data_IF_626392827469
#
_entry.id   IF_626392827469
#
_cell.length_a   1.000
_cell.length_b   1.000
_cell.length_c   1.000
_cell.angle_alpha   90.00
_cell.angle_beta   90.00
_cell.angle_gamma   90.00
#
_symmetry.space_group_name_H-M   'P 1'
#
loop_
_entity.id
_entity.type
_entity.pdbx_description
1 polymer ?
#
# COMPACT_ATOMS: atom_id res chain seq x y z
N UNK A 1 9.27 -7.88 -15.92
CA UNK A 1 9.68 -6.61 -15.37
C UNK A 1 9.94 -6.44 -14.01
N UNK A 2 11.39 -5.90 -13.85
CA UNK A 2 11.43 -6.00 -12.63
C UNK A 2 12.64 -4.38 -12.45
N UNK A 3 12.25 -3.61 -11.78
CA UNK A 3 13.52 -2.81 -11.13
C UNK A 3 15.05 -3.31 -10.90
N UNK A 4 15.98 -2.42 -11.48
CA UNK A 4 17.23 -3.09 -11.21
C UNK A 4 17.76 -2.50 -9.97
N UNK A 5 18.47 -3.64 -8.81
CA UNK A 5 18.82 -3.64 -7.90
C UNK A 5 18.62 -4.12 -6.81
N UNK A 6 19.24 -4.83 -5.79
CA UNK A 6 19.15 -5.82 -4.60
C UNK A 6 17.66 -4.70 -4.00
N UNK A 7 16.68 -5.89 -3.51
CA UNK A 7 15.03 -5.39 -3.17
C UNK A 7 15.35 -4.19 -2.26
N UNK A 8 16.28 -3.74 -1.20
CA UNK A 8 16.48 -3.10 -0.67
C UNK A 8 16.85 -1.69 -1.53
N UNK A 9 17.56 -1.54 -1.92
CA UNK A 9 18.21 -0.71 -3.12
C UNK A 9 16.81 -0.07 -4.00
N UNK A 10 16.07 -1.16 -4.56
CA UNK A 10 14.78 -1.21 -4.99
C UNK A 10 13.63 -0.09 -3.95
N UNK A 11 13.71 -0.65 -2.51
CA UNK A 11 12.65 -0.45 -1.63
C UNK A 11 13.47 1.25 -1.24
N UNK A 12 14.35 1.66 -1.12
CA UNK A 12 15.21 2.95 -0.81
C UNK A 12 14.50 4.00 -2.05
N UNK A 13 14.58 3.59 -3.30
CA UNK A 13 14.02 4.49 -4.37
C UNK A 13 12.79 4.27 -4.12
N UNK A 14 11.81 3.31 -4.20
CA UNK A 14 10.34 3.49 -4.30
C UNK A 14 9.35 4.35 -3.34
N UNK A 15 10.69 4.28 -1.94
CA UNK A 15 9.82 5.07 -0.72
C UNK A 15 10.39 6.44 -0.88
N UNK A 16 10.64 6.83 -1.81
CA UNK A 16 10.96 8.44 -1.59
C UNK A 16 9.81 9.46 -1.24
N UNK A 17 9.81 10.63 -0.62
CA UNK A 17 8.75 11.25 -0.16
C UNK A 17 7.82 11.76 -1.61
N UNK A 18 6.84 12.10 -1.25
CA UNK A 18 5.62 11.73 -2.60
C UNK A 18 4.95 13.66 -1.70
N UNK A 19 4.96 14.57 -3.07
CA UNK A 19 4.58 15.96 -2.76
C UNK A 19 3.52 16.30 -3.75
N UNK A 20 2.87 17.27 -3.22
CA UNK A 20 1.68 17.67 -4.25
C UNK A 20 2.27 17.88 -5.58
N UNK A 21 1.38 17.98 -6.31
CA UNK A 21 1.64 17.91 -8.11
C UNK A 21 3.07 16.67 -8.41
N UNK A 22 2.63 15.09 -8.02
CA UNK A 22 3.54 14.30 -8.39
C UNK A 22 4.78 14.56 -8.98
N UNK A 23 5.67 15.76 -7.36
CA UNK A 23 6.80 15.51 -7.03
C UNK A 23 7.26 15.03 -5.94
N UNK A 24 8.51 13.98 -6.63
CA UNK A 24 8.77 13.25 -5.76
C UNK A 24 10.74 13.69 -5.23
N UNK A 25 10.94 13.03 -4.27
CA UNK A 25 12.00 13.60 -3.90
C UNK A 25 13.20 13.17 -4.53
N UNK A 26 14.41 13.43 -4.99
CA UNK A 26 15.73 12.81 -5.58
C UNK A 26 16.34 12.02 -5.27
N UNK A 27 16.39 12.28 -3.83
CA UNK A 27 17.50 11.34 -2.92
C UNK A 27 16.56 9.92 -2.34
N UNK A 28 17.22 9.12 -2.71
CA UNK A 28 16.91 7.81 -2.35
C UNK A 28 16.57 7.96 -0.44
N UNK A 29 16.12 7.02 0.43
CA UNK A 29 15.92 7.00 1.44
C UNK A 29 16.47 5.90 2.48
N UNK A 30 16.79 6.41 3.49
CA UNK A 30 17.30 5.12 4.58
C UNK A 30 16.05 4.11 4.71
N UNK A 31 16.17 3.30 4.32
CA UNK A 31 14.90 2.48 4.74
C UNK A 31 15.44 1.70 6.19
N UNK A 32 13.83 2.53 7.22
CA UNK A 32 14.00 1.96 8.45
C UNK A 32 14.60 0.52 8.67
N UNK A 33 15.49 0.08 9.61
CA UNK A 33 15.56 -1.46 10.20
C UNK A 33 14.63 -2.35 10.15
N UNK A 34 13.08 -2.03 10.87
CA UNK A 34 11.93 -3.31 10.30
C UNK A 34 11.07 -3.41 9.41
N UNK A 35 11.13 -2.29 8.59
CA UNK A 35 11.29 -2.25 7.16
C UNK A 35 12.45 -3.69 6.32
N UNK A 36 13.86 -2.92 6.57
CA UNK A 36 14.78 -3.56 6.16
C UNK A 36 15.14 -4.87 6.16
N UNK A 37 13.89 -5.61 7.64
CA UNK A 37 14.62 -6.86 7.98
C UNK A 37 13.73 -7.84 6.86
N UNK A 38 12.48 -7.22 6.81
CA UNK A 38 11.75 -7.84 5.87
C UNK A 38 11.83 -7.55 4.13
N UNK A 39 12.29 -6.77 3.58
CA UNK A 39 12.17 -6.33 2.42
C UNK A 39 13.44 -7.58 1.73
N UNK A 40 12.82 -8.73 0.69
CA UNK A 40 13.78 -9.64 0.36
C UNK A 40 13.86 -10.79 1.15
N UNK A 41 13.25 -11.18 2.40
CA UNK A 41 13.73 -11.94 3.89
C UNK A 41 12.58 -12.99 3.39
N UNK A 42 12.76 -14.04 4.26
CA UNK A 42 11.95 -15.21 3.53
C UNK A 42 11.10 -14.88 4.93
N UNK A 43 9.89 -15.50 4.88
CA UNK A 43 8.88 -14.69 5.82
C UNK A 43 7.92 -16.47 6.32
N UNK A 44 8.26 -17.07 5.94
CA UNK A 44 7.54 -18.37 6.37
C UNK A 44 7.18 -18.32 8.03
N UNK A 45 8.74 -17.86 9.05
CA UNK A 45 8.37 -18.09 10.11
C UNK A 45 6.88 -17.36 10.83
N UNK A 46 6.93 -16.17 10.21
CA UNK A 46 5.59 -15.59 10.95
C UNK A 46 4.17 -16.06 10.50
N UNK A 47 4.00 -16.87 9.49
CA UNK A 47 2.94 -16.89 8.69
C UNK A 47 2.02 -17.72 10.08
N UNK A 48 2.37 -18.78 10.76
CA UNK A 48 1.27 -19.01 12.02
C UNK A 48 1.07 -18.25 13.05
N UNK A 49 2.17 -17.24 13.85
CA UNK A 49 1.82 -16.28 14.66
C UNK A 49 1.15 -14.92 13.92
N UNK A 50 1.13 -14.37 12.60
CA UNK A 50 0.16 -13.79 12.48
C UNK A 50 -1.20 -14.05 12.02
N UNK A 51 -1.26 -15.70 11.89
CA UNK A 51 -2.67 -16.35 12.02
C UNK A 51 -3.45 -16.01 13.44
N UNK A 52 -2.72 -16.42 14.22
CA UNK A 52 -3.27 -15.90 15.71
C UNK A 52 -3.08 -14.40 16.08
N UNK A 53 -2.71 -13.83 15.54
CA UNK A 53 -3.13 -12.73 16.04
C UNK A 53 -3.92 -11.75 14.80
N UNK A 54 -4.10 -12.13 13.41
CA UNK A 54 -5.54 -12.12 13.14
C UNK A 54 -7.11 -12.50 14.02
N UNK A 55 -6.67 -13.75 14.38
CA UNK A 55 -8.02 -13.97 15.61
C UNK A 55 -7.75 -13.42 16.78
N UNK A 56 -6.73 -13.00 17.24
CA UNK A 56 -6.52 -12.16 18.45
C UNK A 56 -7.74 -10.65 18.22
N UNK A 57 -7.26 -10.02 17.11
CA UNK A 57 -7.92 -8.81 16.34
C UNK A 57 -9.24 -9.17 16.30
N UNK A 58 -9.87 -10.58 16.21
CA UNK A 58 -11.14 -10.76 15.52
C UNK A 58 -11.15 -10.54 13.85
N UNK A 59 -10.10 -10.86 13.22
CA UNK A 59 -10.56 -10.20 11.69
C UNK A 59 -9.67 -11.97 11.31
N UNK A 60 -10.26 -11.74 10.10
CA UNK A 60 -10.50 -13.07 8.99
C UNK A 60 -9.44 -12.56 8.07
N UNK A 61 -8.71 -13.95 7.41
CA UNK A 61 -7.59 -13.51 6.81
C UNK A 61 -8.03 -13.10 5.11
N UNK A 62 -9.84 -12.44 4.86
CA UNK A 62 -10.02 -12.19 4.27
C UNK A 62 -10.12 -10.51 4.21
N UNK A 63 -10.27 -10.00 5.88
CA UNK A 63 -9.70 -8.67 6.24
C UNK A 63 -8.07 -8.01 5.85
N UNK A 64 -7.22 -9.00 5.84
CA UNK A 64 -5.80 -9.13 4.79
C UNK A 64 -6.04 -9.19 3.56
N UNK A 65 -6.85 -9.38 3.18
CA UNK A 65 -6.64 -9.42 1.23
C UNK A 65 -6.63 -10.80 1.21
N UNK A 66 -7.46 -11.68 1.51
CA UNK A 66 -7.30 -12.85 1.42
C UNK A 66 -6.72 -14.23 2.23
N UNK A 67 -6.72 -15.37 1.41
CA UNK A 67 -5.90 -16.57 2.47
C UNK A 67 -4.64 -16.56 2.61
N UNK A 68 -4.27 -16.90 4.02
CA UNK A 68 -2.49 -16.75 4.17
C UNK A 68 -1.89 -17.88 3.28
N UNK A 69 -2.30 -19.06 3.28
CA UNK A 69 -1.84 -20.41 2.41
C UNK A 69 -2.27 -19.90 0.89
N UNK A 70 -2.90 -19.18 0.50
CA UNK A 70 -2.94 -18.79 -1.42
C UNK A 70 -1.90 -17.87 -1.75
N UNK A 71 -1.19 -18.44 -2.97
CA UNK A 71 -0.80 -17.58 -3.57
C UNK A 71 -1.04 -15.85 -3.65
N UNK A 72 0.19 -15.07 -3.72
CA UNK A 72 0.00 -14.03 -4.14
C UNK A 72 -0.05 -14.06 -5.94
N UNK A 73 -0.90 -12.83 -6.85
CA UNK A 73 -0.82 -12.75 -8.12
C UNK A 73 0.64 -13.09 -8.44
N UNK A 74 0.58 -13.09 -9.70
CA UNK A 74 1.54 -13.14 -10.92
C UNK A 74 1.42 -12.53 -12.21
N UNK A 75 2.53 -12.17 -12.47
CA UNK A 75 2.39 -11.89 -14.26
C UNK A 75 2.76 -12.49 -15.25
N UNK A 76 1.93 -12.83 -16.45
CA UNK A 76 2.93 -14.09 -17.42
C UNK A 76 3.98 -13.40 -18.16
N UNK A 77 4.78 -13.78 -18.20
CA UNK A 77 5.67 -13.65 -19.14
C UNK A 77 5.83 -14.38 -20.08
N UNK A 78 6.45 -13.83 -21.60
CA UNK A 78 6.71 -14.60 -23.01
C UNK A 78 6.42 -15.70 -22.69
N UNK A 79 7.45 -16.43 -22.03
CA UNK A 79 7.82 -17.97 -22.24
C UNK A 79 7.10 -18.69 -21.42
N UNK A 80 5.94 -18.12 -21.10
CA UNK A 80 4.95 -18.79 -20.51
C UNK A 80 4.94 -19.14 -18.92
N UNK A 81 6.16 -18.86 -18.13
CA UNK A 81 6.66 -18.61 -16.74
C UNK A 81 5.78 -17.69 -16.35
N UNK A 82 5.43 -17.66 -14.90
CA UNK A 82 4.67 -16.94 -13.91
C UNK A 82 5.79 -16.05 -13.18
N UNK A 83 5.53 -14.88 -12.82
CA UNK A 83 6.26 -14.08 -12.13
C UNK A 83 5.67 -13.90 -10.89
N UNK A 84 5.63 -14.43 -9.40
CA UNK A 84 4.60 -14.20 -8.29
C UNK A 84 5.08 -11.99 -8.29
N UNK A 85 3.93 -11.42 -7.50
CA UNK A 85 3.88 -10.25 -7.30
C UNK A 85 5.33 -9.83 -6.39
N UNK A 86 6.00 -9.15 -6.66
CA UNK A 86 7.26 -8.37 -5.76
C UNK A 86 7.00 -7.17 -5.11
N UNK A 87 6.10 -6.21 -5.18
CA UNK A 87 5.86 -4.75 -4.98
C UNK A 87 4.84 -4.64 -4.32
N UNK A 88 4.66 -4.07 -3.36
CA UNK A 88 3.65 -3.65 -2.37
C UNK A 88 3.14 -2.34 -2.22
N UNK A 89 2.40 -1.70 -3.16
CA UNK A 89 2.07 -0.18 -3.56
C UNK A 89 1.16 0.40 -2.74
N UNK A 90 1.40 1.49 -2.29
CA UNK A 90 0.62 2.42 -1.32
C UNK A 90 0.03 3.21 -1.72
N UNK A 91 -1.03 3.50 -1.81
CA UNK A 91 -1.90 4.70 -2.68
C UNK A 91 -2.21 5.47 -1.27
N UNK A 92 -3.49 6.14 -1.94
CA UNK A 92 -4.00 7.09 -1.09
C UNK A 92 -5.44 7.15 -2.13
N UNK A 93 -6.48 7.37 -1.80
CA UNK A 93 -8.10 7.54 -2.47
C UNK A 93 -7.83 8.83 -3.07
N UNK A 94 -7.12 10.12 -3.29
CA UNK A 94 -7.67 11.13 -2.98
C UNK A 94 -8.93 11.75 -3.08
N UNK A 95 -9.73 10.96 -1.87
CA UNK A 95 -11.22 11.57 -1.78
C UNK A 95 -11.14 11.16 -0.92
N UNK A 96 -12.10 11.71 -0.22
CA UNK A 96 -13.02 12.73 -0.68
C UNK A 96 -12.53 14.01 -1.15
N UNK A 97 -13.10 14.66 -1.78
CA UNK A 97 -12.86 15.76 -2.30
C UNK A 97 -13.85 17.12 -1.51
N UNK A 98 -13.16 18.13 -1.06
CA UNK A 98 -13.66 18.91 -0.01
C UNK A 98 -13.55 20.25 -0.49
N UNK A 99 -13.12 20.46 -1.80
CA UNK A 99 -12.88 22.33 -2.29
C UNK A 99 -11.87 22.97 -1.42
N UNK A 100 -12.72 23.85 -1.30
CA UNK A 100 -12.39 24.96 -0.38
C UNK A 100 -12.22 24.75 1.35
N UNK A 101 -13.24 23.31 1.60
CA UNK A 101 -13.56 23.39 2.99
C UNK A 101 -12.47 22.68 3.66
N UNK A 102 -12.70 23.07 5.29
CA UNK A 102 -11.72 22.37 6.17
C UNK A 102 -12.40 20.04 6.04
N UNK A 103 -11.00 19.76 6.64
CA UNK A 103 -10.78 18.10 6.52
C UNK A 103 -11.65 18.10 7.77
N UNK A 104 -12.74 17.01 7.45
CA UNK A 104 -13.55 16.72 8.72
C UNK A 104 -12.58 15.87 9.45
N UNK A 105 -13.46 15.54 10.76
CA UNK A 105 -12.91 14.83 11.89
C UNK A 105 -12.29 13.29 11.13
N UNK A 106 -11.40 12.40 11.83
CA UNK A 106 -10.95 11.28 11.34
C UNK A 106 -11.94 10.54 11.25
N UNK A 107 -12.78 10.30 12.33
CA UNK A 107 -14.06 9.51 12.80
C UNK A 107 -15.44 9.76 12.34
N UNK A 108 -15.59 10.59 10.89
CA UNK A 108 -16.18 11.42 9.91
C UNK A 108 -17.13 9.98 9.46
N UNK A 109 -18.58 9.45 9.05
CA UNK A 109 -18.59 8.21 8.77
C UNK A 109 -18.74 8.04 7.53
N UNK A 110 -18.95 9.29 6.62
CA UNK A 110 -18.72 9.62 5.08
C UNK A 110 -17.58 9.27 4.82
N UNK A 111 -16.64 9.59 5.48
CA UNK A 111 -15.38 9.33 4.99
C UNK A 111 -14.83 7.81 5.56
N UNK A 112 -15.36 7.40 6.40
CA UNK A 112 -15.21 5.77 6.81
C UNK A 112 -16.00 5.21 5.96
N UNK A 113 -16.86 5.18 5.18
CA UNK A 113 -17.63 4.43 4.48
C UNK A 113 -16.93 3.44 3.57
N UNK A 114 -16.76 2.41 3.37
CA UNK A 114 -15.51 1.78 1.90
C UNK A 114 -16.89 1.06 0.96
N UNK A 115 -18.22 1.40 1.67
CA UNK A 115 -18.93 0.41 0.69
C UNK A 115 -19.17 1.05 -0.78
N UNK A 116 -18.43 2.63 -1.17
CA UNK A 116 -18.13 3.21 -2.13
C UNK A 116 -17.14 2.67 -3.19
N UNK A 117 -16.36 1.90 -2.43
CA UNK A 117 -15.28 1.22 -3.25
C UNK A 117 -15.35 -0.10 -3.55
N UNK A 118 -16.73 -0.89 -3.05
CA UNK A 118 -17.54 -2.32 -3.26
C UNK A 118 -17.03 -2.44 -5.11
N UNK A 119 -18.00 -1.52 -5.46
CA UNK A 119 -18.45 -1.08 -6.76
C UNK A 119 -17.63 -1.75 -7.88
N UNK A 120 -17.45 -2.59 -9.43
CA UNK A 120 -16.10 -2.89 -9.90
C UNK A 120 -16.17 -1.91 -10.67
N UNK A 121 -16.51 -0.81 -10.53
CA UNK A 121 -16.03 0.52 -11.26
C UNK A 121 -14.95 1.43 -10.65
N UNK A 122 -14.97 1.12 -9.01
CA UNK A 122 -14.33 2.08 -8.31
C UNK A 122 -13.24 0.67 -7.52
N UNK A 123 -13.27 -0.41 -7.39
CA UNK A 123 -12.81 -1.29 -6.74
C UNK A 123 -11.24 -0.84 -7.68
N UNK A 124 -10.56 -0.38 -7.36
CA UNK A 124 -9.46 0.02 -8.35
C UNK A 124 -7.93 -0.72 -7.74
N UNK A 125 -8.15 -1.07 -6.41
CA UNK A 125 -6.86 -2.02 -5.49
C UNK A 125 -7.20 -2.76 -5.00
N UNK A 126 -6.53 -3.66 -4.32
CA UNK A 126 -6.66 -5.17 -3.61
C UNK A 126 -7.40 -4.90 -2.64
N UNK A 127 -7.15 -3.93 -1.05
CA UNK A 127 -7.65 -3.75 0.12
C UNK A 127 -7.51 -2.39 -0.27
N UNK A 128 -8.25 -1.62 0.85
CA UNK A 128 -8.64 -0.11 0.80
C UNK A 128 -8.85 -0.09 2.38
N UNK A 129 -8.36 0.38 3.14
CA UNK A 129 -8.29 0.80 4.23
C UNK A 129 -8.73 2.26 4.49
N UNK A 130 -9.59 2.25 5.71
CA UNK A 130 -10.40 3.91 6.47
C UNK A 130 -9.65 4.13 7.08
N UNK A 131 -10.04 5.65 7.63
CA UNK A 131 -9.59 6.02 8.80
C UNK A 131 -9.61 5.97 9.84
N UNK A 132 -10.37 4.42 10.30
CA UNK A 132 -10.21 4.14 11.70
C UNK A 132 -9.40 2.68 11.12
N UNK A 133 -8.70 2.31 10.29
CA UNK A 133 -8.13 1.02 10.18
C UNK A 133 -8.82 0.11 9.85
N UNK A 134 -10.25 -0.13 9.49
CA UNK A 134 -11.19 -0.95 8.83
C UNK A 134 -10.74 -0.77 7.55
N UNK A 135 -10.85 -2.63 7.00
CA UNK A 135 -10.57 -2.67 5.70
C UNK A 135 -11.28 -3.14 4.70
N UNK A 136 -11.74 -3.11 3.78
CA UNK A 136 -12.55 -3.89 2.10
C UNK A 136 -11.48 -4.68 1.02
N UNK A 137 -11.39 -5.81 1.32
CA UNK A 137 -11.02 -6.42 0.27
C UNK A 137 -11.93 -6.18 -1.47
N UNK A 138 -11.35 -5.80 -2.12
CA UNK A 138 -12.43 -6.07 -3.37
C UNK A 138 -11.84 -6.84 -4.34
N UNK A 139 -10.45 -7.32 -4.28
CA UNK A 139 -9.57 -8.24 -5.14
C UNK A 139 -8.87 -9.07 -4.33
N UNK A 140 -8.79 -10.62 -4.05
CA UNK A 140 -7.89 -11.25 -3.28
C UNK A 140 -6.47 -10.65 -3.87
N UNK A 141 -5.33 -10.81 -3.11
CA UNK A 141 -4.11 -10.52 -3.55
C UNK A 141 -3.50 -11.69 -4.94
N UNK A 142 -4.16 -13.26 -4.50
CA UNK A 142 -4.00 -13.85 -5.90
C UNK A 142 -4.18 -13.58 -7.68
N UNK A 143 -5.19 -12.51 -7.41
CA UNK A 143 -6.27 -11.60 -8.16
C UNK A 143 -5.11 -10.83 -9.05
N UNK A 144 -4.74 -11.09 -10.40
CA UNK A 144 -4.13 -9.86 -10.89
C UNK A 144 -4.66 -9.03 -10.69
N UNK A 145 -4.21 -8.23 -10.48
CA UNK A 145 -4.79 -6.65 -11.25
C UNK A 145 -3.75 -5.09 -11.76
N UNK A 146 -4.16 -4.11 -12.06
CA UNK A 146 -3.34 -3.05 -12.31
C UNK A 146 -4.09 -1.62 -11.78
N UNK A 147 -3.09 -0.81 -10.96
CA UNK A 147 -3.65 0.87 -10.50
C UNK A 147 -2.95 1.96 -10.74
N UNK A 148 -1.32 1.65 -11.47
CA UNK A 148 -0.38 2.77 -11.92
C UNK A 148 -0.73 2.98 -13.77
N UNK A 149 0.21 4.05 -13.36
CA UNK A 149 0.31 4.67 -14.72
C UNK A 149 1.67 3.86 -15.38
N UNK A 150 2.63 3.47 -14.39
CA UNK A 150 3.30 2.13 -15.15
C UNK A 150 2.75 1.29 -16.03
N UNK A 151 1.75 0.62 -14.81
CA UNK A 151 1.50 -0.84 -15.96
C UNK A 151 0.20 -0.39 -16.80
N UNK A 152 -0.66 1.22 -16.59
CA UNK A 152 -1.46 1.17 -17.71
C UNK A 152 -1.10 1.30 -19.32
N UNK A 153 -0.08 2.48 -19.19
CA UNK A 153 0.54 3.12 -19.98
C UNK A 153 2.06 2.90 -20.92
N UNK A 154 2.61 2.48 -19.41
CA UNK A 154 4.42 2.08 -20.18
C UNK A 154 4.97 0.71 -20.33
N UNK A 155 4.38 -0.14 -19.23
CA UNK A 155 4.36 -1.53 -19.10
C UNK A 155 3.31 -2.58 -19.72
N UNK A 156 2.51 -2.01 -20.00
CA UNK A 156 1.18 -3.21 -20.40
C UNK A 156 0.62 -4.51 -19.32
N UNK A 157 0.19 -4.97 -20.55
CA UNK A 157 -0.08 -6.60 -19.93
C UNK A 157 0.88 -7.19 -19.07
N UNK A 158 2.30 -7.16 -19.83
CA UNK A 158 3.47 -8.29 -18.94
C UNK A 158 3.48 -7.95 -17.45
N UNK A 159 3.28 -6.66 -17.42
CA UNK A 159 3.47 -6.42 -15.47
C UNK A 159 1.96 -6.52 -14.69
N UNK A 160 1.04 -7.16 -15.49
CA UNK A 160 -0.07 -7.41 -14.79
C UNK A 160 0.01 -8.23 -13.51
N UNK A 161 -0.14 -8.34 -12.45
CA UNK A 161 0.01 -9.36 -11.09
C UNK A 161 1.43 -9.20 -10.49
N UNK A 162 2.00 -8.04 -11.07
CA UNK A 162 3.50 -7.79 -10.25
C UNK A 162 3.55 -6.99 -9.23
N UNK A 163 2.43 -5.98 -8.87
CA UNK A 163 1.88 -5.20 -8.08
C UNK A 163 0.82 -5.55 -7.34
N UNK A 164 0.46 -5.70 -5.86
CA UNK A 164 -0.06 -5.60 -4.52
C UNK A 164 -0.45 -4.37 -4.54
N UNK A 165 -2.05 -3.69 -4.73
CA UNK A 165 -2.41 -2.38 -4.82
C UNK A 165 -3.35 -2.24 -3.19
N UNK A 166 -2.50 -1.14 -2.00
CA UNK A 166 -3.47 -1.06 -1.24
C UNK A 166 -3.85 0.53 -1.05
N UNK A 167 -5.07 0.88 -1.31
CA UNK A 167 -5.25 2.07 -0.77
C UNK A 167 -5.77 2.29 0.55
N UNK A 168 -4.89 3.95 0.97
CA UNK A 168 -5.33 4.49 2.25
C UNK A 168 -6.59 5.18 2.59
N UNK A 169 -7.60 5.44 2.50
CA UNK A 169 -8.28 6.22 2.41
C UNK A 169 -7.67 7.63 3.45
N UNK A 170 -7.87 8.76 1.60
CA UNK A 170 -7.39 10.41 2.30
C UNK A 170 -8.30 11.21 1.95
N UNK A 171 -8.54 12.13 2.66
CA UNK A 171 -9.72 12.85 1.85
C UNK A 171 -8.51 14.29 1.12
N UNK A 172 -9.08 14.99 0.56
CA UNK A 172 -8.14 15.88 -0.30
C UNK A 172 -9.19 17.23 -0.70
N UNK A 173 -8.52 18.24 -0.12
CA UNK A 173 -8.90 20.07 -0.15
C UNK A 173 -7.78 20.92 -1.44
N UNK A 174 -8.63 21.93 -1.88
CA UNK A 174 -7.86 22.42 -3.56
C UNK A 174 -6.98 23.26 -1.97
N UNK A 175 -5.68 23.77 -2.70
CA UNK A 175 -4.90 24.73 -2.17
C UNK A 175 -5.00 26.30 -2.88
N UNK A 176 -5.26 26.91 -2.53
CA UNK A 176 -5.77 28.25 -3.05
C UNK A 176 -4.40 28.83 -3.73
N UNK A 177 -3.36 28.72 -3.98
CA UNK A 177 -2.20 29.04 -4.53
C UNK A 177 -2.29 28.13 -5.49
N UNK A 178 -3.01 27.17 -5.87
CA UNK A 178 -2.98 26.23 -7.29
C UNK A 178 -4.10 26.58 -8.21
N UNK A 179 -4.13 26.00 -9.25
CA UNK A 179 -5.29 26.24 -10.00
C UNK A 179 -6.98 26.10 -9.82
N UNK A 180 -7.89 26.54 -9.97
CA UNK A 180 -9.18 26.78 -9.38
C UNK A 180 -9.62 25.07 -9.65
N UNK A 181 -10.19 24.65 -8.15
CA UNK A 181 -10.83 23.40 -8.99
C UNK A 181 -9.80 21.65 -8.28
N UNK A 182 -8.49 22.20 -7.74
CA UNK A 182 -7.39 21.36 -7.62
C UNK A 182 -7.84 20.67 -6.31
N UNK A 183 -7.17 19.22 -6.25
CA UNK A 183 -7.32 18.53 -4.84
C UNK A 183 -5.63 18.16 -4.38
N UNK A 184 -4.55 19.14 -4.55
CA UNK A 184 -3.50 19.35 -4.04
C UNK A 184 -2.75 19.45 -2.36
N UNK A 185 -4.09 19.19 -1.73
CA UNK A 185 -3.93 19.16 -0.48
C UNK A 185 -4.10 18.17 0.47
N UNK A 186 -3.65 16.95 1.39
CA UNK A 186 -3.65 15.93 1.83
C UNK A 186 -3.90 16.89 3.42
N UNK A 187 -4.61 16.25 4.31
CA UNK A 187 -4.12 16.19 5.79
C UNK A 187 -2.64 16.30 6.22
N UNK A 188 -2.30 16.73 7.59
CA UNK A 188 -0.88 16.91 8.24
C UNK A 188 -1.44 16.14 9.84
N UNK A 189 -0.94 15.12 10.09
CA UNK A 189 -0.36 14.08 9.43
C UNK A 189 -1.26 13.18 7.92
N UNK A 190 -0.57 12.91 7.21
CA UNK A 190 -1.71 12.41 6.28
C UNK A 190 -2.64 11.15 6.31
N UNK A 191 -2.07 9.86 7.39
CA UNK A 191 -2.66 8.84 7.78
C UNK A 191 -2.75 8.78 9.10
N UNK A 192 -3.57 8.09 10.02
CA UNK A 192 -3.82 7.23 11.26
C UNK A 192 -2.80 6.69 11.53
N UNK A 193 -2.58 6.25 12.99
CA UNK A 193 -1.84 5.76 13.61
C UNK A 193 -2.82 4.46 13.01
N UNK A 194 -4.25 4.27 13.16
CA UNK A 194 -4.58 3.09 12.67
C UNK A 194 -4.77 2.46 11.40
N UNK A 195 -4.24 3.85 10.30
CA UNK A 195 -4.34 2.97 8.97
C UNK A 195 -2.89 2.26 8.79
N UNK A 196 -1.72 3.26 9.98
CA UNK A 196 -0.10 2.47 9.77
C UNK A 196 -0.22 1.18 9.96
N UNK A 197 -0.56 0.86 11.44
CA UNK A 197 -1.33 -0.49 12.04
C UNK A 197 -1.67 -1.41 11.01
N UNK A 198 -2.90 -1.21 10.39
CA UNK A 198 -3.46 -1.93 9.59
C UNK A 198 -2.25 -2.14 8.14
N UNK A 199 -1.93 -1.17 7.35
CA UNK A 199 -0.91 -0.90 6.56
C UNK A 199 0.13 -2.51 6.87
N UNK A 200 0.72 -2.39 7.90
CA UNK A 200 1.65 -2.93 8.05
C UNK A 200 1.14 -4.59 8.22
N UNK A 201 -0.12 -4.84 8.83
CA UNK A 201 -0.64 -6.05 9.14
C UNK A 201 -0.78 -6.38 7.74
N UNK A 202 -1.23 -5.44 6.75
CA UNK A 202 -1.49 -6.39 4.73
C UNK A 202 -0.03 -6.50 4.53
N UNK A 203 1.33 -5.54 4.69
CA UNK A 203 1.90 -5.65 3.96
C UNK A 203 2.89 -6.89 4.64
N UNK A 204 2.62 -7.26 5.77
CA UNK A 204 3.28 -8.55 6.22
C UNK A 204 2.24 -10.06 5.72
N UNK A 205 1.02 -10.16 5.71
CA UNK A 205 0.27 -10.67 5.07
C UNK A 205 0.58 -11.04 3.65
N UNK A 206 0.40 -9.94 2.55
CA UNK A 206 0.91 -10.22 1.37
C UNK A 206 2.44 -10.62 1.36
N UNK A 207 3.55 -10.30 2.11
CA UNK A 207 4.55 -10.94 2.14
C UNK A 207 5.11 -12.11 2.70
N UNK A 208 4.07 -12.68 3.52
CA UNK A 208 3.64 -14.30 3.56
C UNK A 208 3.34 -14.91 2.91
N UNK A 209 2.56 -14.68 2.11
CA UNK A 209 1.69 -14.99 1.06
C UNK A 209 2.71 -15.65 -0.44
N UNK A 210 3.58 -14.06 -0.70
CA UNK A 210 4.61 -14.02 -1.31
C UNK A 210 6.09 -14.96 -1.18
N UNK A 211 5.91 -15.71 0.49
CA UNK A 211 7.17 -16.19 0.95
C UNK A 211 7.96 -15.36 1.23
N UNK A 212 8.53 -14.07 0.78
CA UNK A 212 9.36 -13.07 0.82
C UNK A 212 9.00 -12.06 0.79
N UNK A 213 9.74 -11.27 1.98
CA UNK A 213 9.04 -9.68 2.14
C UNK A 213 9.02 -8.92 0.80
N UNK A 214 7.94 -8.77 0.53
CA UNK A 214 7.81 -7.64 -0.88
C UNK A 214 8.58 -6.29 -0.57
N UNK A 215 8.62 -5.77 -1.57
CA UNK A 215 9.37 -4.38 -1.86
C UNK A 215 8.30 -3.28 -1.93
N UNK A 216 8.03 -2.96 -0.78
CA UNK A 216 7.49 -1.49 -0.63
C UNK A 216 7.63 -0.61 -1.63
N UNK A 217 6.23 0.33 -2.22
CA UNK A 217 6.57 1.33 -2.91
C UNK A 217 5.65 2.27 -2.55
N UNK A 218 5.81 3.53 -2.98
CA UNK A 218 4.66 4.45 -3.08
C UNK A 218 4.26 5.14 -4.34
N UNK A 219 2.71 5.61 -4.60
CA UNK A 219 2.53 4.89 -6.23
C UNK A 219 2.89 6.36 -6.92
N UNK A 220 3.29 7.72 -6.27
CA UNK A 220 3.88 8.70 -7.02
C UNK A 220 5.31 8.55 -7.61
N UNK A 221 6.07 7.63 -6.25
CA UNK A 221 7.54 7.62 -7.13
C UNK A 221 7.46 6.24 -7.93
N UNK A 222 6.39 5.15 -8.28
CA UNK A 222 6.48 4.73 -9.50
C UNK A 222 6.32 5.19 -10.80
N UNK A 223 5.49 5.96 -10.36
CA UNK A 223 4.77 6.76 -11.46
C UNK A 223 5.43 7.77 -12.12
N UNK A 224 6.87 8.10 -11.40
CA UNK A 224 7.66 9.47 -10.95
C UNK A 224 8.31 9.14 -12.93
N UNK A 225 7.68 10.91 -13.38
CA UNK A 225 8.59 10.65 -14.73
C UNK A 225 7.34 10.34 -16.25
N UNK A 226 6.36 10.19 -15.86
CA UNK A 226 4.92 10.18 -16.74
C UNK A 226 4.37 11.32 -16.32
N UNK A 227 4.05 11.60 -17.56
CA UNK A 227 3.17 12.38 -17.79
C UNK A 227 1.34 12.43 -17.06
N UNK A 228 1.23 13.77 -16.19
CA UNK A 228 0.03 13.45 -15.54
C UNK A 228 0.65 12.55 -14.04
N UNK A 229 1.54 12.62 -13.95
CA UNK A 229 1.94 11.62 -12.63
C UNK A 229 1.30 11.87 -11.44
N UNK A 230 0.78 10.60 -10.50
CA UNK A 230 -0.11 10.77 -9.57
C UNK A 230 0.98 11.47 -8.41
N UNK A 231 0.13 11.85 -7.29
CA UNK A 231 1.06 12.69 -6.13
C UNK A 231 0.72 11.75 -5.27
N UNK A 232 -0.11 10.70 -4.84
CA UNK A 232 0.07 9.26 -3.78
C UNK A 232 0.55 8.45 -3.52
N UNK A 233 1.01 8.26 -2.40
CA UNK A 233 0.24 8.81 -1.28
C UNK A 233 0.97 9.84 -0.34
N UNK A 234 0.06 11.30 -0.64
CA UNK A 234 0.53 12.42 0.15
C UNK A 234 0.50 12.24 1.57
N UNK A 235 1.96 12.99 2.12
CA UNK A 235 1.90 12.75 3.74
C UNK A 235 2.08 12.15 4.57
N UNK A 236 2.62 10.60 3.56
CA UNK A 236 3.13 9.75 4.25
C UNK A 236 4.52 9.36 4.86
N UNK A 237 4.23 9.24 6.23
CA UNK A 237 5.88 9.04 7.04
C UNK A 237 6.24 7.29 7.06
N UNK A 238 7.32 7.19 6.71
CA UNK A 238 7.99 6.11 6.28
C UNK A 238 8.22 5.77 7.67
N UNK A 239 8.42 6.85 8.74
CA UNK A 239 8.79 6.81 10.02
C UNK A 239 7.64 5.99 11.16
N UNK A 240 6.64 6.35 10.88
CA UNK A 240 5.17 6.14 11.01
C UNK A 240 5.05 4.53 10.90
N UNK A 241 4.76 4.67 9.62
CA UNK A 241 5.10 2.99 8.71
C UNK A 241 5.85 1.99 9.35
N UNK A 242 7.10 2.53 9.45
CA UNK A 242 8.51 1.26 10.14
C UNK A 242 8.32 1.10 11.54
N UNK A 243 7.64 2.18 12.32
CA UNK A 243 6.98 2.18 13.62
C UNK A 243 6.06 0.89 14.26
N UNK A 244 4.86 0.89 13.38
CA UNK A 244 3.58 0.36 13.10
C UNK A 244 4.01 -0.79 12.94
N UNK A 245 5.59 -1.51 11.63
CA UNK A 245 6.18 -2.74 11.59
C UNK A 245 7.03 -3.26 13.06
N UNK A 246 7.38 -2.77 13.39
CA UNK A 246 8.23 -2.86 14.42
C UNK A 246 7.12 -2.95 15.65
N UNK A 247 6.36 -2.78 16.17
CA UNK A 247 5.57 -3.44 16.97
C UNK A 247 4.55 -4.64 16.36
N UNK A 248 3.77 -4.78 15.43
CA UNK A 248 4.07 -5.46 14.92
C UNK A 248 4.54 -6.72 15.12
N UNK A 249 6.18 -6.80 14.57
CA UNK A 249 6.76 -8.10 14.76
C UNK A 249 7.28 -8.36 16.17
N UNK A 250 7.72 -7.46 16.83
CA UNK A 250 7.13 -7.00 18.23
C UNK A 250 5.83 -8.83 18.95
N UNK A 251 4.79 -8.22 18.56
CA UNK A 251 3.42 -8.66 18.87
C UNK A 251 3.63 -10.42 18.51
N UNK A 252 3.60 -10.67 17.20
CA UNK A 252 4.02 -11.84 16.68
C UNK A 252 5.10 -12.45 17.24
N UNK A 253 6.31 -12.01 17.65
CA UNK A 253 7.49 -12.51 18.14
C UNK A 253 6.72 -13.47 19.71
N UNK A 254 6.24 -12.69 20.48
CA UNK A 254 5.28 -12.97 21.76
C UNK A 254 4.45 -14.15 21.27
N UNK A 255 3.98 -13.89 20.26
CA UNK A 255 3.65 -15.55 20.51
C UNK A 255 3.59 -16.46 19.58
N UNK A 256 4.93 -16.44 19.00
CA UNK A 256 5.86 -17.67 18.11
C UNK A 256 5.85 -18.85 19.66
N UNK A 257 5.75 -18.41 20.88
CA UNK A 257 6.36 -19.54 21.87
C UNK A 257 5.49 -20.60 21.61
N UNK A 258 5.16 -21.96 21.60
CA UNK A 258 4.83 -23.11 21.16
C UNK A 258 3.14 -23.04 22.29
#
# INVERSE_FOLDING_TARGET
MQFQGPPLVQAACLLRDVRPWGRVDTASVEVPESVSRLVGQPTDSWKAPLRRWLAHLGLSEQDVGGPLDAPVSAAAREDGAAVSARYFVIHDTSWPWFGAHDFPPEADPHMNDLSRYAHASTALAHVFVNRLGRTLTTHDFSEPWRATKLEMRAAGVPVKGLFLHVELVQPRRSDPAGPAGNDAQAPLPGFTPAQYDMLALLYLAASVRAGEGLIPALHGALDEGLIDGHDDPQNFLLTAFAAALARLEQQLSALSVP
#
